data_IF_240335430154
#
_entry.id   IF_240335430154
#
_cell.length_a   1.000
_cell.length_b   1.000
_cell.length_c   1.000
_cell.angle_alpha   90.00
_cell.angle_beta   90.00
_cell.angle_gamma   90.00
#
_symmetry.space_group_name_H-M   'P 1'
#
loop_
_entity.id
_entity.type
_entity.pdbx_description
1 polymer ?
#
# COMPACT_ATOMS: atom_id res chain seq x y z
N UNK A 1 -21.89 0.45 9.62
CA UNK A 1 -20.31 0.60 9.20
C UNK A 1 -20.56 0.07 7.95
N UNK A 2 -21.25 0.38 6.50
CA UNK A 2 -21.29 -0.25 5.30
C UNK A 2 -19.83 -0.59 4.79
N UNK A 3 -19.16 -1.97 3.89
CA UNK A 3 -18.42 -2.17 3.51
C UNK A 3 -17.18 -1.42 3.14
N UNK A 4 -17.93 -0.99 2.04
CA UNK A 4 -16.95 0.43 1.55
C UNK A 4 -16.42 1.44 2.19
N UNK A 5 -17.61 2.18 3.14
CA UNK A 5 -16.28 2.76 4.26
C UNK A 5 -15.49 2.20 4.74
N UNK A 6 -15.40 0.76 5.28
CA UNK A 6 -14.13 0.34 5.81
C UNK A 6 -12.95 0.32 5.31
N UNK A 7 -13.63 -0.10 3.48
CA UNK A 7 -12.34 -0.53 2.79
C UNK A 7 -11.51 1.13 2.21
N UNK A 8 -12.28 1.86 2.11
CA UNK A 8 -11.75 3.16 1.88
C UNK A 8 -10.85 4.08 3.48
N UNK A 9 -11.30 3.38 4.73
CA UNK A 9 -11.16 3.51 5.96
C UNK A 9 -9.53 3.39 5.94
N UNK A 10 -9.40 1.88 5.17
CA UNK A 10 -8.04 0.77 5.23
C UNK A 10 -6.98 1.04 3.99
N UNK A 11 -7.58 1.29 2.69
CA UNK A 11 -6.80 1.78 1.83
C UNK A 11 -6.09 3.46 1.89
N UNK A 12 -6.72 4.58 2.97
CA UNK A 12 -6.34 5.78 3.26
C UNK A 12 -5.18 5.77 4.04
N UNK A 13 -5.07 4.80 4.89
CA UNK A 13 -3.85 3.71 5.58
C UNK A 13 -2.53 3.92 4.72
N UNK A 14 -1.50 4.22 5.10
CA UNK A 14 -0.15 4.30 4.48
C UNK A 14 0.55 2.72 5.20
N UNK A 15 0.53 1.66 4.59
CA UNK A 15 0.53 0.27 5.20
C UNK A 15 1.30 -0.92 4.45
N UNK A 16 2.43 -0.65 3.95
CA UNK A 16 3.29 -1.97 2.88
C UNK A 16 3.50 -2.38 3.85
N UNK A 17 4.04 -3.82 3.64
CA UNK A 17 4.81 -4.66 4.34
C UNK A 17 5.92 -4.55 5.04
N UNK A 18 5.59 -4.01 6.75
CA UNK A 18 6.60 -3.34 7.72
C UNK A 18 6.75 -2.24 8.43
N UNK A 19 5.78 -1.60 7.45
CA UNK A 19 5.03 -0.34 8.30
C UNK A 19 3.45 -0.67 8.14
N UNK A 20 2.81 -1.52 8.99
CA UNK A 20 1.33 -1.28 9.17
C UNK A 20 1.33 -0.74 10.11
N UNK A 21 1.32 -0.15 10.54
CA UNK A 21 1.00 0.28 11.72
C UNK A 21 0.22 1.00 11.85
N UNK A 22 -0.33 2.12 10.70
CA UNK A 22 -1.55 2.77 10.78
C UNK A 22 -2.95 2.42 10.43
N UNK A 23 -2.63 0.94 9.65
CA UNK A 23 -3.31 0.08 9.45
C UNK A 23 -4.20 -0.63 11.02
N UNK A 24 -3.44 -1.02 11.25
CA UNK A 24 -3.08 -1.97 12.34
C UNK A 24 -4.13 -1.11 13.55
N UNK A 25 -4.03 0.46 13.43
CA UNK A 25 -4.90 1.73 14.53
C UNK A 25 -6.22 1.51 13.68
N UNK A 26 -6.45 1.60 12.77
CA UNK A 26 -7.38 1.58 11.91
C UNK A 26 -8.47 0.52 12.18
N UNK A 27 -7.83 -0.66 11.85
CA UNK A 27 -7.98 -2.12 12.38
C UNK A 27 -8.82 -2.34 13.73
N UNK A 28 -8.13 -1.85 14.96
CA UNK A 28 -8.40 -1.63 16.34
C UNK A 28 -9.27 -0.93 16.70
N UNK A 29 -9.34 0.46 15.87
CA UNK A 29 -11.07 0.91 16.10
C UNK A 29 -11.72 0.42 15.32
N UNK A 30 -11.74 0.02 14.58
CA UNK A 30 -12.99 -1.20 13.45
C UNK A 30 -13.59 -1.84 14.46
N UNK A 31 -12.81 -2.32 15.15
CA UNK A 31 -12.87 -3.83 16.04
C UNK A 31 -13.62 -3.67 17.28
N UNK A 32 -13.04 -2.25 18.04
CA UNK A 32 -13.17 -2.49 19.27
C UNK A 32 -14.70 -2.52 19.67
N UNK A 33 -15.70 -2.13 19.18
CA UNK A 33 -16.95 -2.05 19.60
C UNK A 33 -17.36 -3.81 19.76
N UNK A 34 -16.82 -4.63 18.80
CA UNK A 34 -17.55 -6.20 18.66
C UNK A 34 -16.31 -7.50 19.30
N UNK A 35 -14.91 -6.98 20.15
CA UNK A 35 -14.59 -7.57 20.68
C UNK A 35 -14.52 -7.06 22.14
N UNK A 36 -13.50 -7.98 22.97
CA UNK A 36 -13.11 -7.74 24.69
C UNK A 36 -11.87 -7.39 24.81
N UNK A 37 -10.88 -7.77 24.20
CA UNK A 37 -9.96 -6.92 23.49
C UNK A 37 -8.65 -7.23 22.05
N UNK A 38 -8.07 -5.99 22.14
CA UNK A 38 -6.79 -6.27 21.17
C UNK A 38 -5.63 -5.72 21.49
N UNK A 39 -4.86 -6.52 21.15
CA UNK A 39 -3.47 -6.60 21.45
C UNK A 39 -2.66 -6.97 20.32
N UNK A 40 -1.21 -6.48 19.86
CA UNK A 40 0.05 -6.33 19.63
C UNK A 40 1.12 -7.19 20.01
N UNK A 41 0.71 -8.20 19.24
CA UNK A 41 2.43 -8.95 19.47
C UNK A 41 3.70 -8.49 19.06
N UNK A 42 4.94 -9.02 19.32
CA UNK A 42 5.98 -9.02 19.11
C UNK A 42 6.25 -8.69 17.52
N UNK A 43 5.82 -9.13 16.54
CA UNK A 43 5.97 -9.45 15.12
C UNK A 43 4.90 -8.60 14.65
N UNK A 44 3.87 -7.75 15.53
CA UNK A 44 2.75 -7.10 14.48
C UNK A 44 1.66 -7.00 14.74
N UNK A 45 1.50 -8.70 14.64
CA UNK A 45 0.12 -8.53 14.33
C UNK A 45 -1.08 -8.12 15.32
N UNK A 46 -2.04 -8.06 15.01
CA UNK A 46 -3.23 -7.42 15.55
C UNK A 46 -3.86 -8.53 16.36
N UNK A 47 -4.27 -8.54 17.36
CA UNK A 47 -5.15 -9.73 18.08
C UNK A 47 -6.25 -9.56 18.16
N UNK A 48 -7.39 -9.61 18.00
CA UNK A 48 -8.31 -9.32 18.45
C UNK A 48 -9.34 -9.90 19.23
N UNK A 49 -9.40 -10.42 20.09
CA UNK A 49 -10.69 -11.33 21.21
C UNK A 49 -11.72 -10.97 21.79
N UNK A 50 -12.93 -11.97 21.22
CA UNK A 50 -13.99 -12.08 21.72
C UNK A 50 -14.00 -13.32 22.57
N UNK A 51 -14.25 -13.06 23.89
CA UNK A 51 -15.08 -14.29 24.78
C UNK A 51 -16.20 -14.98 24.22
N UNK A 52 -16.01 -15.89 24.64
CA UNK A 52 -17.18 -17.22 24.36
C UNK A 52 -17.37 -18.12 25.12
N UNK A 53 -18.26 -19.31 25.44
CA UNK A 53 -18.32 -20.50 25.96
C UNK A 53 -18.03 -21.65 24.86
N UNK A 54 -18.16 -21.60 23.92
CA UNK A 54 -18.13 -22.27 22.90
C UNK A 54 -16.58 -23.27 22.54
N UNK A 55 -16.01 -23.47 21.35
CA UNK A 55 -14.71 -23.94 20.65
C UNK A 55 -14.36 -22.39 20.16
N UNK A 56 -12.93 -22.64 20.26
CA UNK A 56 -12.24 -21.22 20.07
C UNK A 56 -12.32 -21.16 18.60
N UNK A 57 -11.98 -20.52 17.69
CA UNK A 57 -12.18 -19.96 16.19
C UNK A 57 -11.30 -18.93 15.86
N UNK A 58 -10.15 -19.36 15.32
CA UNK A 58 -9.19 -17.97 14.77
C UNK A 58 -9.32 -17.49 13.31
N UNK A 59 -9.78 -16.68 12.90
CA UNK A 59 -9.85 -15.87 11.52
C UNK A 59 -8.63 -15.08 11.64
N UNK A 60 -8.02 -15.53 10.34
CA UNK A 60 -6.43 -15.36 10.07
C UNK A 60 -6.42 -14.13 8.65
N UNK A 61 -5.88 -12.82 8.90
CA UNK A 61 -5.96 -12.03 7.23
C UNK A 61 -4.66 -11.59 7.36
N UNK A 62 -3.57 -11.16 6.33
CA UNK A 62 -2.90 -10.36 6.60
C UNK A 62 -3.42 -9.08 6.06
N UNK A 63 -2.66 -7.59 6.94
CA UNK A 63 -3.27 -6.03 6.83
C UNK A 63 -2.20 -4.86 6.28
N UNK A 64 -1.17 -5.86 5.91
CA UNK A 64 -0.17 -5.23 4.95
C UNK A 64 -0.55 -5.10 3.20
N UNK A 65 0.00 -4.20 2.57
CA UNK A 65 -0.23 -4.00 1.31
C UNK A 65 1.36 -4.48 0.45
N UNK A 66 0.92 -4.57 -1.07
CA UNK A 66 2.37 -4.68 -1.94
C UNK A 66 2.87 -2.88 -2.05
N UNK A 67 4.10 -2.66 -2.33
CA UNK A 67 4.33 -1.54 -2.44
C UNK A 67 5.37 -1.16 -3.28
N UNK A 68 6.28 0.01 -3.91
CA UNK A 68 7.23 0.06 -4.55
C UNK A 68 8.14 1.02 -3.51
N UNK A 69 9.21 0.02 -3.35
CA UNK A 69 10.21 0.65 -2.25
C UNK A 69 11.42 1.27 -3.45
N UNK A 70 11.54 2.95 -3.06
CA UNK A 70 12.80 3.89 -3.50
C UNK A 70 13.84 2.85 -3.39
N UNK A 71 15.20 2.65 -4.52
CA UNK A 71 16.29 1.91 -4.40
C UNK A 71 17.50 2.88 -4.99
N UNK A 72 17.02 4.05 -5.74
CA UNK A 72 17.64 4.75 -6.82
C UNK A 72 17.08 6.20 -6.99
N UNK A 73 17.33 7.37 -6.85
CA UNK A 73 17.19 8.51 -6.94
C UNK A 73 18.18 9.44 -8.55
N UNK A 74 17.58 9.53 -9.70
CA UNK A 74 18.34 9.95 -10.49
C UNK A 74 18.73 11.67 -10.69
N UNK A 75 19.41 11.78 -11.34
CA UNK A 75 20.25 13.05 -11.59
C UNK A 75 18.96 14.00 -12.24
N UNK A 76 17.66 13.37 -13.13
CA UNK A 76 16.44 14.17 -13.94
C UNK A 76 15.45 14.33 -12.29
N UNK A 77 15.25 13.29 -10.78
CA UNK A 77 14.96 13.33 -10.29
C UNK A 77 13.69 12.23 -9.77
N UNK A 78 14.15 11.36 -11.40
CA UNK A 78 12.95 9.93 -11.39
C UNK A 78 13.45 8.71 -9.73
N UNK A 79 12.62 7.91 -10.17
CA UNK A 79 12.92 7.27 -8.81
C UNK A 79 13.05 5.72 -9.26
N UNK A 80 14.04 5.01 -8.88
CA UNK A 80 14.02 3.70 -9.41
C UNK A 80 13.68 3.17 -8.26
N UNK A 81 12.91 1.88 -8.59
CA UNK A 81 12.33 0.81 -7.16
C UNK A 81 12.23 -0.56 -7.63
N UNK A 82 12.32 -1.42 -6.30
CA UNK A 82 11.95 -2.49 -6.40
C UNK A 82 10.80 -3.16 -5.60
N UNK A 83 9.84 -4.30 -5.76
CA UNK A 83 8.70 -4.70 -5.69
C UNK A 83 8.98 -4.90 -4.07
N UNK A 84 7.95 -4.45 -3.00
CA UNK A 84 7.43 -4.87 -1.91
C UNK A 84 6.19 -6.16 -2.03
N UNK A 85 6.19 -7.11 -1.95
CA UNK A 85 4.81 -8.17 -2.57
C UNK A 85 5.23 -8.39 -3.83
N UNK A 86 4.06 -8.72 -4.13
CA UNK A 86 4.04 -9.11 -6.12
C UNK A 86 3.62 -8.39 -6.95
N UNK A 87 4.68 -7.59 -7.75
CA UNK A 87 4.86 -6.78 -8.50
C UNK A 87 4.24 -6.81 -9.86
N UNK A 88 3.37 -6.77 -11.04
CA UNK A 88 3.71 -6.95 -12.22
C UNK A 88 3.71 -5.68 -13.51
N UNK A 89 4.64 -5.60 -14.33
CA UNK A 89 5.45 -4.43 -14.78
C UNK A 89 3.85 -3.94 -15.76
N UNK A 90 2.82 -4.46 -15.88
CA UNK A 90 1.71 -4.24 -17.02
C UNK A 90 0.36 -3.47 -15.59
N UNK A 91 0.43 -4.08 -14.54
CA UNK A 91 -0.51 -3.91 -13.93
C UNK A 91 -0.03 -2.61 -13.43
N UNK A 92 1.34 -2.13 -12.62
CA UNK A 92 1.68 -1.18 -12.09
C UNK A 92 1.88 0.50 -13.14
N UNK A 93 2.43 0.19 -14.18
CA UNK A 93 2.46 1.01 -15.32
C UNK A 93 1.30 2.43 -14.89
N UNK A 94 1.48 3.53 -14.65
CA UNK A 94 0.21 4.63 -15.23
C UNK A 94 -0.14 4.37 -13.79
N UNK A 95 0.01 3.91 -12.77
CA UNK A 95 -0.84 3.99 -11.40
C UNK A 95 -0.15 4.85 -10.88
N UNK A 96 -0.82 5.76 -10.17
CA UNK A 96 -0.80 7.22 -9.13
C UNK A 96 -0.33 6.25 -7.79
N UNK A 97 0.66 6.72 -7.50
CA UNK A 97 1.44 6.43 -6.04
C UNK A 97 1.38 7.34 -5.07
N UNK A 98 1.51 7.11 -3.63
CA UNK A 98 1.91 8.10 -2.61
C UNK A 98 2.83 7.46 -1.62
N UNK A 99 3.34 8.20 -1.20
CA UNK A 99 4.54 8.30 0.12
C UNK A 99 4.21 8.10 1.58
N UNK A 100 4.41 7.92 2.63
CA UNK A 100 3.87 7.82 4.20
C UNK A 100 3.89 9.56 4.60
N UNK A 101 4.67 10.46 3.85
CA UNK A 101 4.82 12.21 3.88
C UNK A 101 3.77 12.44 3.48
N UNK A 102 3.22 11.83 2.45
CA UNK A 102 1.89 12.39 1.80
C UNK A 102 2.80 12.65 -0.21
N UNK A 103 3.82 13.22 -0.16
CA UNK A 103 4.52 12.46 -1.79
C UNK A 103 3.89 11.83 -2.62
N UNK A 104 3.30 12.54 -3.75
CA UNK A 104 2.54 11.82 -4.79
C UNK A 104 2.88 11.31 -5.98
N UNK A 105 2.92 10.59 -6.91
CA UNK A 105 3.96 9.76 -7.75
C UNK A 105 3.10 9.30 -8.98
N UNK A 106 3.79 9.10 -10.47
CA UNK A 106 2.82 8.22 -10.93
C UNK A 106 4.17 7.37 -11.85
N UNK A 107 3.78 6.25 -12.02
CA UNK A 107 4.44 5.01 -12.40
C UNK A 107 4.60 5.44 -13.67
N UNK A 108 5.82 5.63 -14.32
CA UNK A 108 6.07 5.68 -15.96
C UNK A 108 7.42 4.96 -16.63
N UNK A 109 7.21 4.09 -17.63
CA UNK A 109 8.26 3.78 -18.81
C UNK A 109 9.14 4.31 -19.21
N UNK A 110 10.22 4.46 -19.09
CA UNK A 110 11.89 4.46 -19.35
C UNK A 110 11.76 4.23 -21.04
N UNK A 111 11.52 4.86 -22.13
CA UNK A 111 12.20 4.83 -23.52
C UNK A 111 10.82 4.01 -23.89
N UNK A 112 11.15 2.96 -25.35
CA UNK A 112 10.27 1.86 -26.06
C UNK A 112 10.54 0.91 -25.47
N UNK A 113 9.50 0.21 -24.90
CA UNK A 113 10.16 -0.94 -24.73
C UNK A 113 8.70 -1.82 -25.05
N UNK A 114 8.81 -2.74 -26.00
CA UNK A 114 7.47 -3.77 -26.48
C UNK A 114 6.87 -4.15 -25.30
N UNK A 115 5.46 -3.76 -24.99
CA UNK A 115 4.36 -4.77 -24.29
C UNK A 115 4.85 -6.49 -23.45
N UNK A 116 5.88 -7.17 -24.59
CA UNK A 116 6.09 -8.72 -24.39
C UNK A 116 7.39 -8.40 -23.67
N UNK A 117 7.77 -7.31 -23.34
CA UNK A 117 9.30 -7.43 -23.45
C UNK A 117 9.60 -6.50 -21.89
N UNK A 118 7.94 -5.69 -21.56
CA UNK A 118 8.03 -5.17 -20.06
C UNK A 118 8.44 -5.63 -19.08
N UNK A 119 9.60 -5.03 -18.21
CA UNK A 119 9.85 -5.56 -16.56
C UNK A 119 9.68 -4.29 -16.09
N UNK A 120 9.77 -4.39 -14.44
CA UNK A 120 9.92 -3.66 -13.53
C UNK A 120 11.00 -2.56 -13.88
N UNK A 121 12.20 -2.93 -14.31
CA UNK A 121 13.42 -2.06 -14.14
C UNK A 121 12.83 -1.18 -15.37
N UNK A 122 12.39 -1.72 -16.23
CA UNK A 122 12.23 -0.95 -17.49
C UNK A 122 11.51 0.69 -17.08
N UNK A 123 10.57 0.53 -15.57
CA UNK A 123 9.84 1.64 -14.94
C UNK A 123 10.74 2.77 -14.11
N UNK A 124 9.96 3.78 -13.51
CA UNK A 124 10.43 4.76 -12.47
C UNK A 124 9.11 5.19 -12.14
N UNK A 125 9.21 6.03 -11.20
CA UNK A 125 9.00 7.08 -10.30
C UNK A 125 8.55 8.05 -10.68
N UNK A 126 7.63 8.90 -11.20
CA UNK A 126 7.75 10.52 -10.77
C UNK A 126 6.82 11.01 -10.37
N UNK A 127 7.69 11.63 -9.16
CA UNK A 127 7.35 12.65 -8.26
C UNK A 127 7.15 13.67 -8.57
N UNK A 128 7.70 14.57 -9.69
CA UNK A 128 7.59 15.84 -10.46
C UNK A 128 8.89 16.84 -9.78
N UNK A 129 9.57 16.20 -9.46
CA UNK A 129 10.94 16.60 -9.03
C UNK A 129 11.41 16.81 -9.96
N UNK A 130 12.27 18.08 -10.02
CA UNK A 130 12.94 18.89 -11.00
C UNK A 130 14.37 18.46 -11.46
N UNK A 131 14.82 17.93 -10.20
CA UNK A 131 16.60 17.01 -10.45
C UNK A 131 16.33 16.30 -8.91
N UNK A 132 17.99 15.72 -9.03
CA UNK A 132 17.94 14.75 -7.40
C UNK A 132 17.70 15.24 -6.31
N UNK A 133 18.61 16.73 -6.53
CA UNK A 133 18.33 16.96 -5.38
C UNK A 133 16.74 17.61 -4.52
N UNK A 134 16.15 17.93 -5.79
CA UNK A 134 14.88 18.30 -5.22
C UNK A 134 14.18 17.09 -4.76
N UNK A 135 14.18 15.74 -5.60
CA UNK A 135 13.51 14.74 -4.99
C UNK A 135 14.01 14.24 -3.69
N UNK A 136 15.68 14.13 -3.20
CA UNK A 136 15.98 13.76 -1.98
C UNK A 136 15.42 15.18 -0.60
N UNK A 137 14.59 16.01 -1.18
CA UNK A 137 13.87 16.55 -0.04
C UNK A 137 12.65 16.36 0.46
N UNK A 138 12.03 15.28 -0.83
CA UNK A 138 10.77 14.80 -0.88
C UNK A 138 10.73 13.66 -0.08
N UNK A 139 11.22 12.23 -0.78
CA UNK A 139 11.62 11.22 -0.31
C UNK A 139 13.31 10.84 -0.66
N UNK A 140 13.41 9.40 0.39
CA UNK A 140 14.71 8.99 0.31
C UNK A 140 14.71 7.61 -0.35
N UNK A 141 15.92 7.19 -0.60
CA UNK A 141 15.92 5.29 -0.68
C UNK A 141 15.73 4.55 0.54
N UNK A 142 14.81 3.82 0.26
CA UNK A 142 14.17 3.33 1.07
C UNK A 142 12.87 3.07 1.68
N UNK A 143 12.10 4.62 1.42
CA UNK A 143 10.66 5.17 1.40
C UNK A 143 10.26 4.01 0.49
N UNK A 144 8.74 3.74 1.06
CA UNK A 144 7.94 2.77 -0.11
C UNK A 144 7.02 3.57 -0.46
N UNK A 145 6.65 3.28 -1.65
CA UNK A 145 5.21 3.75 -1.93
C UNK A 145 3.92 2.81 -2.44
N UNK A 146 3.11 3.90 -2.02
CA UNK A 146 1.42 2.40 -2.03
C UNK A 146 0.53 3.15 -3.08
N UNK A 147 -0.15 2.23 -3.84
CA UNK A 147 -1.07 3.10 -4.70
C UNK A 147 -2.00 3.73 -4.41
N UNK A 148 -2.43 5.16 -5.07
CA UNK A 148 -3.06 6.18 -4.17
C UNK A 148 -4.67 6.07 -5.20
N UNK A 149 -4.90 5.23 -5.13
CA UNK A 149 -6.73 4.39 -5.78
C UNK A 149 -7.81 4.69 -4.68
N UNK A 150 -8.92 5.39 -4.68
CA UNK A 150 -9.67 4.75 -3.56
C UNK A 150 -10.61 3.72 -3.98
N UNK A 151 -11.04 3.45 -2.71
CA UNK A 151 -11.84 2.65 -3.21
C UNK A 151 -13.42 3.18 -3.50
N UNK A 152 -13.97 2.43 -4.40
CA UNK A 152 -15.30 2.75 -5.03
C UNK A 152 -16.81 1.81 -5.29
N UNK A 153 -17.86 2.56 -5.10
CA UNK A 153 -18.91 1.24 -5.86
C UNK A 153 -19.59 1.58 -7.11
N UNK A 154 -19.35 0.96 -7.77
CA UNK A 154 -19.85 1.04 -9.12
C UNK A 154 -21.14 0.32 -10.11
N UNK A 155 -22.31 -0.18 -10.22
CA UNK A 155 -23.37 -1.03 -10.75
C UNK A 155 -23.34 -2.58 -9.64
N UNK A 156 -23.38 -1.93 -8.16
CA UNK A 156 -23.49 -2.71 -7.13
C UNK A 156 -22.34 -4.06 -7.02
N UNK A 157 -21.20 -3.05 -7.03
CA UNK A 157 -19.90 -3.95 -7.38
C UNK A 157 -18.91 -2.56 -6.72
N UNK A 158 -18.26 -3.60 -5.96
CA UNK A 158 -16.38 -2.62 -4.96
C UNK A 158 -15.39 -2.61 -5.81
N UNK A 159 -14.70 -1.88 -6.25
CA UNK A 159 -13.56 -1.61 -6.93
C UNK A 159 -13.09 -0.98 -6.02
N UNK A 160 -11.56 -1.71 -5.31
CA UNK A 160 -10.50 -1.41 -4.56
C UNK A 160 -8.88 -1.77 -4.87
N UNK A 161 -8.44 -0.89 -4.46
CA UNK A 161 -6.56 -1.46 -4.75
C UNK A 161 -7.11 -2.66 -3.28
N UNK A 162 -6.12 -3.70 -3.43
CA UNK A 162 -5.45 -4.59 -1.83
C UNK A 162 -7.10 -5.24 -1.72
N UNK A 163 -7.80 -6.03 -2.47
CA UNK A 163 -9.30 -6.43 -2.38
C UNK A 163 -8.60 -8.50 -1.48
N UNK A 164 -7.36 -7.91 -2.09
CA UNK A 164 -6.47 -9.37 -1.37
C UNK A 164 -5.73 -9.16 0.05
N UNK A 165 -5.89 -8.59 1.15
CA UNK A 165 -6.71 -9.24 1.94
C UNK A 165 -7.20 -8.30 2.81
N UNK A 166 -7.41 -6.91 2.93
CA UNK A 166 -7.96 -6.04 3.17
C UNK A 166 -9.13 -6.14 3.02
#
# INVERSE_FOLDING_TARGET
>A
MELIEILQALNACHGPSGSEGAVAGVLRTLAAPYVDSCTTDALGNLICHKKGSGPKVLFAAHMDSIGLMVTYIDEKGFLRFGPVGGLSAHEVLGTPVRFANGTRGVVALEGKVEPKDMKLEHLYLDIGARNEAEARTMVQVGDIAVYDTPAFCSGGRIFSPYLDDR
#
